data_IF_142051388469
#
_entry.id   IF_142051388469
#
_cell.length_a   1.000
_cell.length_b   1.000
_cell.length_c   1.000
_cell.angle_alpha   90.00
_cell.angle_beta   90.00
_cell.angle_gamma   90.00
#
_symmetry.space_group_name_H-M   'P 1'
#
loop_
_entity.id
_entity.type
_entity.pdbx_description
1 polymer ?
#
# COMPACT_ATOMS: atom_id res chain seq x y z
N UNK A 1 13.13 19.34 14.85
CA UNK A 1 12.21 18.25 15.32
C UNK A 1 12.96 17.40 13.98
N UNK A 2 13.50 16.43 14.77
CA UNK A 2 13.57 15.25 13.84
C UNK A 2 12.25 14.71 12.95
N UNK A 3 12.46 14.59 11.61
CA UNK A 3 11.63 14.16 10.57
C UNK A 3 11.88 12.92 9.87
N UNK A 4 10.95 12.07 9.80
CA UNK A 4 11.44 10.47 9.05
C UNK A 4 10.51 10.53 7.96
N UNK A 5 11.39 10.73 7.22
CA UNK A 5 9.93 10.51 5.49
C UNK A 5 10.69 8.97 5.08
N UNK A 6 9.63 8.52 4.76
CA UNK A 6 10.01 6.46 4.11
C UNK A 6 9.55 6.91 2.57
N UNK A 7 10.38 6.69 1.64
CA UNK A 7 10.50 6.71 0.55
C UNK A 7 10.34 5.41 -0.48
N UNK A 8 8.71 4.80 -0.61
CA UNK A 8 9.39 3.35 -1.85
C UNK A 8 8.85 4.22 -2.61
N UNK A 9 10.31 3.44 -4.08
CA UNK A 9 9.80 3.91 -5.08
C UNK A 9 9.85 2.63 -6.15
N UNK A 10 8.96 2.85 -6.98
CA UNK A 10 9.07 1.46 -8.41
C UNK A 10 8.08 0.40 -7.66
N UNK A 11 7.36 0.76 -6.77
CA UNK A 11 6.72 -0.47 -6.07
C UNK A 11 5.41 -0.56 -6.78
N UNK A 12 5.14 -2.47 -6.26
CA UNK A 12 3.72 -2.77 -7.09
C UNK A 12 2.94 -3.11 -6.18
N UNK A 13 1.76 -3.03 -6.21
CA UNK A 13 1.10 -3.67 -4.95
C UNK A 13 0.70 -4.89 -4.85
N UNK A 14 1.23 -5.73 -3.78
CA UNK A 14 1.18 -6.98 -3.46
C UNK A 14 -0.45 -7.75 -4.05
N UNK A 15 -1.37 -6.85 -3.70
CA UNK A 15 -3.17 -7.36 -3.91
C UNK A 15 -4.11 -6.03 -3.78
N UNK A 16 -5.21 -6.34 -3.80
CA UNK A 16 -6.41 -5.20 -3.78
C UNK A 16 -5.85 -3.97 -2.63
N UNK A 17 -6.41 -3.47 -2.64
CA UNK A 17 -6.64 -1.95 -1.65
C UNK A 17 -7.78 -2.31 -0.84
N UNK A 18 -7.56 -2.80 0.36
CA UNK A 18 -8.27 -2.92 1.23
C UNK A 18 -8.76 -1.67 1.64
N UNK A 19 -10.56 -1.09 1.77
CA UNK A 19 -11.11 -0.12 2.06
C UNK A 19 -11.98 -0.13 2.90
N UNK A 20 -12.25 0.48 3.88
CA UNK A 20 -13.05 1.22 5.05
C UNK A 20 -13.23 2.36 5.74
N UNK A 21 -14.83 2.29 5.78
CA UNK A 21 -15.35 3.69 6.84
C UNK A 21 -14.57 3.30 8.09
N UNK A 22 -13.79 4.12 9.35
CA UNK A 22 -13.55 3.85 10.57
C UNK A 22 -14.12 5.44 11.09
N UNK A 23 -14.59 5.03 12.50
CA UNK A 23 -15.57 5.96 13.19
C UNK A 23 -14.54 6.69 13.65
N UNK A 24 -14.43 8.02 13.18
CA UNK A 24 -13.55 9.35 13.82
C UNK A 24 -14.11 9.76 14.67
N UNK A 25 -13.68 11.07 15.28
CA UNK A 25 -14.33 11.71 16.70
C UNK A 25 -15.64 12.64 15.92
N UNK A 26 -15.43 13.22 14.88
CA UNK A 26 -16.20 13.95 13.93
C UNK A 26 -16.93 13.34 12.84
N UNK A 27 -16.83 11.77 12.62
CA UNK A 27 -17.76 11.41 11.50
C UNK A 27 -16.65 9.90 10.90
N UNK A 28 -17.60 9.27 9.96
CA UNK A 28 -17.27 8.45 9.39
C UNK A 28 -15.87 9.26 8.38
N UNK A 29 -14.60 8.27 8.47
CA UNK A 29 -13.15 8.89 7.78
C UNK A 29 -12.70 6.87 6.99
N UNK A 30 -12.65 7.63 6.03
CA UNK A 30 -12.02 6.86 4.77
C UNK A 30 -10.62 6.11 5.23
N UNK A 31 -10.32 5.44 5.52
CA UNK A 31 -9.05 4.64 5.01
C UNK A 31 -8.90 3.46 4.19
N UNK A 32 -7.82 3.08 3.68
CA UNK A 32 -7.15 2.03 2.77
C UNK A 32 -5.96 1.83 3.76
N UNK A 33 -5.90 0.46 3.55
CA UNK A 33 -4.86 0.18 3.62
C UNK A 33 -4.26 -0.78 2.50
N UNK A 34 -3.10 -0.87 1.87
CA UNK A 34 -2.27 -1.65 0.95
C UNK A 34 -0.89 -1.76 1.08
N UNK A 35 -0.90 -2.84 0.46
CA UNK A 35 0.70 -3.82 0.40
C UNK A 35 1.46 -3.57 -0.70
N UNK A 36 2.42 -2.60 -0.62
CA UNK A 36 3.56 -2.33 -2.08
C UNK A 36 4.80 -3.26 -1.74
N UNK A 37 5.47 -3.67 -2.62
CA UNK A 37 6.45 -4.19 -2.58
C UNK A 37 7.38 -3.52 -4.05
N UNK A 38 8.77 -3.74 -3.70
CA UNK A 38 9.72 -3.04 -4.11
C UNK A 38 11.18 -3.85 -3.74
N UNK A 39 11.33 -4.34 -4.96
CA UNK A 39 12.70 -4.70 -4.97
C UNK A 39 14.18 -3.81 -4.97
N UNK A 40 14.73 -3.98 -4.37
CA UNK A 40 16.66 -3.43 -4.29
C UNK A 40 17.21 -4.36 -4.57
N UNK A 41 18.18 -3.91 -5.87
CA UNK A 41 19.40 -4.59 -6.00
C UNK A 41 20.48 -4.02 -5.46
N UNK A 42 21.51 -5.21 -4.72
CA UNK A 42 22.69 -4.83 -3.82
C UNK A 42 23.74 -5.84 -4.80
N UNK A 43 24.77 -4.48 -4.96
CA UNK A 43 25.75 -5.64 -5.83
C UNK A 43 25.70 -5.64 -7.33
N UNK A 44 27.14 -6.04 -7.70
CA UNK A 44 27.49 -5.97 -9.11
C UNK A 44 27.81 -7.31 -9.89
N UNK A 45 27.41 -7.86 -10.87
CA UNK A 45 27.63 -9.26 -11.29
C UNK A 45 27.36 -9.97 -10.83
N UNK A 46 28.60 -11.38 -10.33
CA UNK A 46 27.95 -12.36 -9.59
C UNK A 46 27.12 -12.36 -8.33
N UNK A 47 27.87 -11.39 -7.64
CA UNK A 47 27.49 -11.20 -6.05
C UNK A 47 25.79 -10.47 -6.71
N UNK A 48 24.88 -10.23 -7.71
CA UNK A 48 23.55 -9.29 -7.32
C UNK A 48 22.42 -10.55 -6.62
N UNK A 49 22.42 -9.84 -5.52
CA UNK A 49 21.51 -9.79 -4.53
C UNK A 49 20.56 -9.00 -4.84
N UNK A 50 18.93 -9.53 -4.57
CA UNK A 50 17.94 -9.37 -5.01
C UNK A 50 17.50 -9.24 -3.56
N UNK A 51 16.70 -8.13 -3.25
CA UNK A 51 15.70 -8.03 -2.02
C UNK A 51 14.90 -7.49 -2.20
N UNK A 52 13.47 -7.83 -1.53
CA UNK A 52 12.48 -7.81 -1.71
C UNK A 52 11.44 -7.09 -0.58
N UNK A 53 11.43 -5.89 -0.32
CA UNK A 53 10.34 -4.78 0.47
C UNK A 53 9.03 -5.12 0.72
N UNK A 54 8.43 -5.35 1.37
CA UNK A 54 7.63 -5.37 1.31
C UNK A 54 6.48 -4.47 2.30
N UNK A 55 5.99 -3.20 2.33
CA UNK A 55 5.57 -2.32 3.15
C UNK A 55 3.70 -1.95 2.97
N UNK A 56 3.14 -2.55 4.70
CA UNK A 56 2.07 -2.09 4.37
C UNK A 56 2.02 -0.35 4.74
N UNK A 57 0.93 0.23 3.87
CA UNK A 57 1.00 1.55 3.86
C UNK A 57 -0.83 1.76 4.39
N UNK A 58 -0.88 2.42 5.21
CA UNK A 58 -2.40 3.30 5.76
C UNK A 58 -2.21 4.66 4.59
N UNK A 59 -3.52 5.02 4.30
CA UNK A 59 -3.95 5.90 3.70
C UNK A 59 -5.14 6.45 4.22
N UNK A 60 -5.79 7.73 4.55
CA UNK A 60 -6.89 8.68 5.35
C UNK A 60 -7.35 9.25 4.06
N UNK A 61 -8.57 9.39 3.93
CA UNK A 61 -9.49 10.48 3.71
C UNK A 61 -9.72 10.46 1.83
N UNK A 62 -9.41 11.40 1.06
CA UNK A 62 -9.68 11.79 -0.02
C UNK A 62 -8.61 10.79 -0.89
N UNK A 63 -7.36 10.55 -0.42
CA UNK A 63 -6.24 9.86 -1.01
C UNK A 63 -6.63 8.30 -0.88
N UNK A 64 -7.62 7.49 0.52
CA UNK A 64 -8.02 6.45 0.65
C UNK A 64 -8.78 6.34 -0.62
N UNK A 65 -9.96 7.09 -0.48
CA UNK A 65 -10.94 6.67 -1.56
C UNK A 65 -10.35 6.55 -3.17
N UNK A 66 -9.62 7.67 -3.39
CA UNK A 66 -8.88 7.70 -4.78
C UNK A 66 -7.90 5.93 -5.30
N UNK A 67 -6.96 5.64 -3.82
CA UNK A 67 -6.60 4.25 -4.03
C UNK A 67 -7.52 3.21 -3.96
N UNK A 68 -8.17 3.23 -3.66
CA UNK A 68 -9.28 1.97 -4.07
C UNK A 68 -10.20 2.26 -5.21
N UNK A 69 -10.45 3.55 -5.88
CA UNK A 69 -10.94 3.69 -7.22
C UNK A 69 -9.87 3.55 -8.36
N UNK A 70 -8.60 3.28 -7.83
CA UNK A 70 -7.90 3.65 -8.93
C UNK A 70 -6.57 2.52 -9.20
N UNK A 71 -6.82 1.89 -7.84
CA UNK A 71 -5.49 1.11 -7.76
C UNK A 71 -5.72 -0.22 -7.69
N UNK A 72 -5.19 -1.45 -8.00
CA UNK A 72 -5.54 -2.81 -7.21
C UNK A 72 -4.14 -3.41 -7.84
N UNK A 73 -4.32 -5.46 -7.35
CA UNK A 73 -2.94 -5.58 -7.44
C UNK A 73 -2.03 -5.70 -8.71
N UNK A 74 -1.18 -5.05 -8.81
CA UNK A 74 -0.25 -4.82 -9.07
C UNK A 74 -0.01 -3.69 -10.00
N UNK A 75 -0.87 -2.89 -9.09
CA UNK A 75 -0.44 -1.08 -9.28
C UNK A 75 1.14 -0.43 -9.29
N UNK A 76 1.35 0.26 -9.91
CA UNK A 76 2.84 1.08 -10.27
C UNK A 76 2.41 2.21 -9.58
N UNK A 77 3.15 2.25 -8.44
CA UNK A 77 3.16 3.77 -7.59
C UNK A 77 4.11 3.92 -6.93
N UNK A 78 4.58 5.56 -6.60
CA UNK A 78 5.07 5.92 -5.87
C UNK A 78 4.88 6.05 -4.65
N UNK A 79 5.13 5.91 -3.39
CA UNK A 79 4.81 6.12 -2.21
C UNK A 79 6.18 7.01 -0.97
N UNK A 80 5.07 8.19 -0.63
CA UNK A 80 6.11 8.96 0.34
C UNK A 80 5.22 9.21 1.49
N UNK A 81 5.67 8.97 2.80
CA UNK A 81 5.03 9.19 3.66
C UNK A 81 5.81 8.98 5.12
N UNK A 82 5.44 9.19 6.54
CA UNK A 82 5.62 9.02 7.56
C UNK A 82 5.87 7.66 8.45
N UNK A 83 6.91 7.44 9.07
CA UNK A 83 6.57 6.31 10.28
C UNK A 83 6.37 6.97 11.41
N UNK A 84 5.37 6.13 11.93
CA UNK A 84 4.72 6.30 13.46
C UNK A 84 4.97 4.72 14.09
N UNK A 85 5.39 4.93 15.44
CA UNK A 85 5.16 3.80 16.80
C UNK A 85 4.11 4.48 16.83
N UNK A 86 3.17 2.92 17.11
CA UNK A 86 2.22 2.66 18.21
C UNK A 86 2.31 1.72 18.65
N UNK A 87 1.55 2.08 20.01
CA UNK A 87 1.36 1.54 21.61
C UNK A 87 -0.09 0.84 21.44
N UNK A 88 -0.19 -0.19 21.49
CA UNK A 88 -1.45 -0.52 22.10
C UNK A 88 -1.53 -2.27 22.38
N UNK A 89 -2.86 -2.44 23.33
CA UNK A 89 -3.01 -3.64 23.92
C UNK A 89 -3.73 -4.55 22.76
N UNK A 90 -3.29 -5.68 23.07
CA UNK A 90 -3.49 -6.80 22.16
C UNK A 90 -4.63 -7.28 23.24
N UNK A 91 -6.15 -8.38 22.57
CA UNK A 91 -6.91 -9.36 23.12
C UNK A 91 -6.71 -9.48 24.52
N UNK A 92 -5.37 -10.00 25.06
CA UNK A 92 -5.12 -10.85 26.54
C UNK A 92 -4.24 -9.77 27.34
N UNK A 93 -4.14 -8.21 26.85
CA UNK A 93 -3.70 -6.91 27.67
C UNK A 93 -1.96 -6.95 27.54
N UNK A 94 -1.54 -7.93 26.51
CA UNK A 94 -0.76 -7.73 26.59
C UNK A 94 -0.01 -6.36 25.36
N UNK A 95 1.01 -5.29 25.59
CA UNK A 95 1.21 -4.04 25.11
C UNK A 95 2.30 -5.03 24.11
N UNK A 96 1.47 -4.30 22.40
CA UNK A 96 2.34 -4.31 21.22
C UNK A 96 2.69 -3.35 20.79
N UNK A 97 3.85 -3.17 20.68
CA UNK A 97 4.90 -2.12 20.08
C UNK A 97 4.86 -2.36 18.35
N UNK A 98 4.46 -1.46 17.55
CA UNK A 98 4.36 -2.05 15.94
C UNK A 98 4.61 -0.27 15.39
N UNK A 99 4.81 -0.14 14.10
CA UNK A 99 5.73 0.88 13.51
C UNK A 99 4.48 0.74 12.25
N UNK A 100 3.55 1.77 12.27
CA UNK A 100 2.34 2.11 10.99
C UNK A 100 3.43 3.07 10.08
N UNK A 101 3.45 2.79 8.61
CA UNK A 101 3.41 4.05 7.22
C UNK A 101 2.14 4.55 7.11
N UNK A 102 2.39 5.46 7.42
CA UNK A 102 1.30 6.86 7.21
C UNK A 102 1.38 7.35 5.99
N UNK A 103 0.76 7.05 4.22
CA UNK A 103 1.29 7.96 3.02
C UNK A 103 0.65 9.41 3.39
N UNK A 104 1.33 10.23 2.69
CA UNK A 104 1.55 11.67 2.55
C UNK A 104 1.40 11.87 1.45
N UNK A 105 1.99 11.44 0.32
CA UNK A 105 1.69 11.33 -1.08
C UNK A 105 2.00 10.28 -1.75
N UNK A 106 1.55 9.96 -3.12
CA UNK A 106 1.14 9.13 -4.25
C UNK A 106 1.52 9.33 -5.14
N UNK A 107 2.32 8.93 -5.97
CA UNK A 107 2.25 9.13 -7.67
C UNK A 107 1.61 7.86 -8.06
N UNK A 108 1.17 7.49 -9.07
CA UNK A 108 0.36 6.63 -9.77
C UNK A 108 1.10 6.47 -11.13
N UNK A 109 1.83 5.37 -11.55
CA UNK A 109 3.01 5.09 -13.09
C UNK A 109 2.39 4.42 -13.69
N UNK A 110 1.07 3.79 -13.53
CA UNK A 110 0.70 3.28 -14.42
C UNK A 110 -0.19 4.16 -15.54
N UNK A 111 -0.01 3.95 -16.70
CA UNK A 111 -0.91 4.98 -17.72
C UNK A 111 -1.87 4.21 -17.86
N UNK A 112 -3.38 5.14 -17.99
CA UNK A 112 -4.89 4.70 -18.03
C UNK A 112 -5.38 3.62 -18.75
N UNK A 113 -4.50 3.09 -19.82
CA UNK A 113 -4.83 2.19 -20.74
C UNK A 113 -4.03 0.75 -19.94
N UNK A 114 -3.16 0.85 -19.29
CA UNK A 114 -2.42 -0.15 -18.42
C UNK A 114 -3.51 -0.52 -17.46
N UNK A 115 -3.78 0.87 -16.82
CA UNK A 115 -5.20 0.17 -15.49
C UNK A 115 -6.32 -0.10 -16.06
N UNK A 116 -7.28 0.46 -17.20
CA UNK A 116 -8.04 -0.61 -17.56
C UNK A 116 -7.48 -2.03 -18.02
N UNK A 117 -6.72 -1.99 -18.62
CA UNK A 117 -6.70 -3.87 -19.46
C UNK A 117 -6.14 -4.47 -18.00
N UNK A 118 -5.68 -4.22 -16.78
CA UNK A 118 -5.47 -5.24 -15.83
C UNK A 118 -6.91 -4.92 -15.16
N UNK A 119 -7.32 -4.29 -15.06
CA UNK A 119 -9.21 -4.13 -14.78
C UNK A 119 -9.88 -4.99 -14.96
N UNK A 120 -9.65 -4.99 -16.82
CA UNK A 120 -10.72 -6.36 -17.60
C UNK A 120 -10.04 -7.61 -17.29
N UNK A 121 -8.54 -7.72 -17.38
CA UNK A 121 -8.15 -8.89 -16.68
C UNK A 121 -8.73 -9.67 -15.54
N UNK A 122 -8.25 -8.81 -14.52
CA UNK A 122 -8.78 -9.37 -13.42
C UNK A 122 -10.02 -9.49 -13.15
N UNK A 123 -11.28 -9.72 -13.77
CA UNK A 123 -12.49 -9.42 -13.83
C UNK A 123 -12.66 -11.31 -14.85
N UNK A 124 -12.20 -11.27 -15.77
CA UNK A 124 -12.33 -12.61 -16.29
C UNK A 124 -11.33 -13.86 -15.86
N UNK A 125 -10.05 -13.28 -15.12
CA UNK A 125 -9.82 -14.56 -14.13
C UNK A 125 -10.86 -14.85 -13.32
N UNK A 126 -11.26 -13.95 -12.26
CA UNK A 126 -12.40 -14.13 -11.63
C UNK A 126 -13.65 -14.85 -11.64
N UNK A 127 -14.21 -14.64 -12.99
CA UNK A 127 -14.92 -15.19 -13.74
C UNK A 127 -14.89 -16.86 -14.25
N UNK A 128 -13.67 -16.87 -14.60
CA UNK A 128 -13.32 -18.50 -14.79
C UNK A 128 -12.97 -19.27 -13.34
N UNK A 129 -12.30 -18.82 -12.40
CA UNK A 129 -12.31 -19.42 -11.26
C UNK A 129 -13.64 -19.62 -9.85
N UNK A 130 -14.80 -19.11 -10.60
CA UNK A 130 -15.80 -19.08 -10.09
C UNK A 130 -17.09 -20.33 -11.20
N UNK A 131 -16.72 -20.87 -11.90
CA UNK A 131 -17.57 -21.48 -12.75
C UNK A 131 -16.60 -23.18 -12.71
#
# INVERSE_FOLDING_TARGET
MANVLVIQRHAHLAGAVKFEFVNGREGKLAKALLTAISNQYRGSGEDREERAVAIQWTLWGKQAEHAAEYLGKGSHVNLVGRLHNIQYLDSGGREVYGVEFTVEDIDYLDSKAESEARRTRSNSAQQAASA
#
